data_IF_688748851361
#
_entry.id   IF_688748851361
#
_cell.length_a   1.000
_cell.length_b   1.000
_cell.length_c   1.000
_cell.angle_alpha   90.00
_cell.angle_beta   90.00
_cell.angle_gamma   90.00
#
_symmetry.space_group_name_H-M   'P 1'
#
loop_
_entity.id
_entity.type
_entity.pdbx_description
1 polymer ?
#
# COMPACT_ATOMS: atom_id res chain seq x y z
N UNK A 1 -1.30 -19.91 -42.18
CA UNK A 1 -1.28 -19.79 -40.70
C UNK A 1 -1.48 -18.16 -40.28
N UNK A 2 -2.48 -18.00 -39.40
CA UNK A 2 -2.66 -16.82 -38.57
C UNK A 2 -1.86 -16.43 -38.02
N UNK A 3 -0.60 -15.49 -38.10
CA UNK A 3 0.14 -15.28 -37.14
C UNK A 3 -0.31 -14.78 -35.92
N UNK A 4 0.66 -15.28 -35.01
CA UNK A 4 -0.23 -15.09 -33.32
C UNK A 4 0.23 -13.93 -33.10
N UNK A 5 -0.77 -13.26 -32.27
CA UNK A 5 -0.74 -11.84 -32.11
C UNK A 5 0.76 -11.52 -31.05
N UNK A 6 1.13 -12.60 -30.31
CA UNK A 6 2.42 -12.48 -29.47
C UNK A 6 3.34 -13.31 -29.84
N UNK A 7 3.86 -13.07 -30.92
CA UNK A 7 5.11 -14.36 -31.82
C UNK A 7 6.61 -13.69 -31.17
N UNK A 8 7.07 -13.25 -30.08
CA UNK A 8 8.32 -13.07 -29.79
C UNK A 8 8.22 -13.60 -27.92
N UNK A 9 9.43 -14.72 -28.28
CA UNK A 9 9.59 -15.77 -27.42
C UNK A 9 10.09 -14.31 -26.11
N UNK A 10 10.21 -14.61 -24.60
CA UNK A 10 11.22 -14.31 -24.12
C UNK A 10 11.87 -15.63 -23.34
N UNK A 11 13.11 -15.84 -22.96
CA UNK A 11 13.51 -17.14 -22.38
C UNK A 11 13.97 -16.94 -20.94
N UNK A 12 13.54 -17.49 -19.83
CA UNK A 12 13.72 -17.14 -18.72
C UNK A 12 14.25 -18.59 -18.08
N UNK A 13 15.79 -18.43 -17.37
CA UNK A 13 15.77 -19.37 -16.49
C UNK A 13 16.14 -19.27 -15.28
N UNK A 14 15.60 -20.43 -14.57
CA UNK A 14 15.65 -19.97 -12.77
C UNK A 14 15.56 -21.32 -12.15
N UNK A 15 16.03 -21.67 -10.92
CA UNK A 15 16.23 -22.47 -9.95
C UNK A 15 14.60 -23.14 -9.67
N UNK A 16 14.86 -24.53 -9.40
CA UNK A 16 13.63 -25.26 -9.09
C UNK A 16 12.68 -25.19 -7.92
N UNK A 17 13.06 -24.13 -6.95
CA UNK A 17 12.56 -23.48 -6.05
C UNK A 17 11.66 -22.12 -6.34
N UNK A 18 12.44 -21.56 -7.19
CA UNK A 18 12.15 -20.43 -8.29
C UNK A 18 10.89 -20.84 -8.46
N UNK A 19 10.99 -21.77 -9.75
CA UNK A 19 10.42 -22.35 -10.61
C UNK A 19 8.48 -22.34 -9.76
N UNK A 20 8.76 -23.30 -8.98
CA UNK A 20 7.33 -23.55 -7.85
C UNK A 20 6.66 -22.41 -7.29
N UNK A 21 7.47 -21.56 -6.36
CA UNK A 21 6.82 -20.10 -6.49
C UNK A 21 6.10 -19.24 -7.16
N UNK A 22 6.68 -19.57 -8.45
CA UNK A 22 6.16 -18.85 -9.77
C UNK A 22 5.00 -19.47 -10.18
N UNK A 23 4.87 -21.11 -10.27
CA UNK A 23 4.03 -21.69 -10.12
C UNK A 23 2.77 -21.50 -9.45
N UNK A 24 2.87 -21.25 -7.88
CA UNK A 24 1.80 -21.53 -6.75
C UNK A 24 1.68 -19.81 -7.06
N UNK A 25 2.49 -18.99 -7.20
CA UNK A 25 1.94 -17.49 -7.53
C UNK A 25 1.10 -17.42 -8.68
N UNK A 26 1.32 -17.73 -9.75
CA UNK A 26 0.54 -17.71 -10.95
C UNK A 26 -1.45 -18.40 -10.59
N UNK A 27 -0.93 -19.95 -9.75
CA UNK A 27 -2.17 -20.47 -9.93
C UNK A 27 -3.26 -19.62 -8.58
N UNK A 28 -2.70 -18.81 -7.57
CA UNK A 28 -3.35 -17.95 -7.13
C UNK A 28 -3.83 -17.22 -7.45
N UNK A 29 -3.78 -16.48 -8.30
CA UNK A 29 -4.49 -15.40 -9.59
C UNK A 29 -5.26 -15.75 -10.13
N UNK A 30 -5.12 -16.91 -10.50
CA UNK A 30 -5.98 -17.72 -11.17
C UNK A 30 -5.66 -17.46 -13.11
N UNK A 31 -4.06 -17.53 -13.50
CA UNK A 31 -3.55 -17.09 -14.40
C UNK A 31 -2.34 -18.60 -14.48
N UNK A 32 -2.31 -18.85 -15.74
CA UNK A 32 -1.12 -19.35 -16.26
C UNK A 32 0.30 -18.73 -16.00
N UNK A 33 1.72 -19.54 -15.79
CA UNK A 33 2.43 -18.95 -15.70
C UNK A 33 2.92 -17.80 -17.08
N UNK A 34 2.64 -18.37 -18.03
CA UNK A 34 3.16 -16.97 -19.13
C UNK A 34 2.00 -15.92 -19.06
N UNK A 35 1.23 -16.01 -18.85
CA UNK A 35 -0.19 -14.79 -18.55
C UNK A 35 0.30 -13.92 -17.56
N UNK A 36 0.46 -14.11 -16.33
CA UNK A 36 1.13 -14.07 -14.74
C UNK A 36 2.83 -13.59 -14.97
N UNK A 37 3.37 -13.80 -15.38
CA UNK A 37 5.10 -13.02 -15.90
C UNK A 37 5.04 -11.86 -17.11
N UNK A 38 3.74 -11.97 -17.85
CA UNK A 38 3.60 -11.03 -18.62
C UNK A 38 2.92 -9.99 -18.08
N UNK A 39 1.45 -10.24 -17.09
CA UNK A 39 1.30 -9.23 -16.40
C UNK A 39 2.19 -8.49 -15.57
N UNK A 40 3.08 -8.98 -14.70
CA UNK A 40 4.10 -8.27 -13.56
C UNK A 40 5.53 -7.69 -14.54
N UNK A 41 5.40 -8.06 -16.00
CA UNK A 41 6.49 -7.00 -16.70
C UNK A 41 5.75 -6.13 -17.47
N UNK A 42 4.57 -6.30 -17.76
CA UNK A 42 3.98 -4.94 -18.18
C UNK A 42 3.30 -4.35 -17.30
N UNK A 43 3.55 -4.08 -16.45
CA UNK A 43 3.68 -3.38 -15.45
C UNK A 43 4.49 -1.73 -15.63
N UNK A 44 3.95 -1.45 -16.12
CA UNK A 44 5.34 -0.26 -15.99
C UNK A 44 5.44 0.72 -15.22
N UNK A 45 4.43 0.34 -14.54
CA UNK A 45 5.12 1.20 -12.78
C UNK A 45 6.30 0.80 -12.13
N UNK A 46 7.38 0.71 -11.48
CA UNK A 46 7.72 0.87 -10.37
C UNK A 46 6.65 1.01 -9.53
N UNK A 47 6.62 0.66 -8.33
CA UNK A 47 5.77 0.87 -7.33
C UNK A 47 5.98 2.51 -6.78
N UNK A 48 5.94 3.30 -7.99
CA UNK A 48 6.14 4.41 -7.01
C UNK A 48 5.02 4.68 -6.54
N UNK A 49 5.09 4.15 -4.86
CA UNK A 49 4.41 4.77 -3.74
C UNK A 49 4.16 6.47 -3.99
N UNK A 50 3.77 6.89 -4.47
CA UNK A 50 3.64 8.29 -4.88
C UNK A 50 3.75 9.06 -3.56
N UNK A 51 4.64 9.72 -2.63
CA UNK A 51 4.82 9.93 -1.10
C UNK A 51 4.05 11.48 -1.06
N UNK A 52 3.68 11.89 -1.82
CA UNK A 52 2.36 13.15 -1.61
C UNK A 52 1.05 12.33 -1.38
N UNK A 53 0.74 11.30 -2.06
CA UNK A 53 -0.60 11.22 -1.28
C UNK A 53 -0.49 10.30 -0.22
N UNK A 54 0.42 9.73 0.53
CA UNK A 54 0.24 10.01 1.98
C UNK A 54 0.77 11.06 2.65
N UNK A 55 1.17 11.88 2.49
CA UNK A 55 1.78 13.39 3.03
C UNK A 55 0.24 13.69 2.94
N UNK A 56 -0.58 14.11 2.15
CA UNK A 56 -1.99 14.39 1.87
C UNK A 56 -3.20 14.10 3.03
N UNK A 57 -3.29 12.18 3.14
CA UNK A 57 -3.39 11.42 3.84
C UNK A 57 -2.79 11.90 5.87
N UNK A 58 -2.01 12.29 5.52
CA UNK A 58 -0.92 12.44 6.93
C UNK A 58 -1.61 14.10 7.31
N UNK A 59 -1.66 14.72 6.33
CA UNK A 59 -2.26 16.54 6.83
C UNK A 59 -3.40 16.39 7.33
N UNK A 60 -4.70 15.56 6.74
CA UNK A 60 -6.14 15.80 6.54
C UNK A 60 -6.54 15.10 8.23
N UNK A 61 -5.52 13.72 8.41
CA UNK A 61 -5.54 13.65 10.09
C UNK A 61 -4.81 14.22 10.87
N UNK A 62 -3.97 15.12 10.73
CA UNK A 62 -3.49 16.32 11.55
C UNK A 62 -4.87 17.44 11.56
N UNK A 63 -5.55 17.92 10.58
CA UNK A 63 -6.51 18.19 10.52
C UNK A 63 -7.20 18.02 11.63
N UNK A 64 -7.88 17.03 11.41
CA UNK A 64 -8.88 16.02 12.28
C UNK A 64 -8.77 16.16 13.89
N UNK A 65 -7.77 16.01 13.87
CA UNK A 65 -6.94 16.10 15.47
C UNK A 65 -6.75 17.46 15.91
N UNK A 66 -6.94 18.46 15.38
CA UNK A 66 -6.84 19.59 15.99
C UNK A 66 -8.01 19.97 15.81
N UNK A 67 -9.19 19.24 15.42
CA UNK A 67 -11.16 19.73 15.31
C UNK A 67 -11.62 18.54 16.84
N UNK A 68 -11.01 17.89 16.90
CA UNK A 68 -11.02 17.03 18.03
C UNK A 68 -10.76 18.00 19.16
N UNK A 69 -9.17 18.22 19.46
CA UNK A 69 -8.63 19.25 19.87
C UNK A 69 -9.12 20.40 20.55
N UNK A 70 -9.57 21.19 19.97
CA UNK A 70 -10.79 22.13 19.51
C UNK A 70 -12.35 22.49 20.50
N UNK A 71 -13.07 21.09 19.90
CA UNK A 71 -14.10 20.33 20.82
C UNK A 71 -13.73 20.03 21.90
N UNK A 72 -12.80 19.06 22.63
CA UNK A 72 -12.60 18.65 23.86
C UNK A 72 -12.39 19.67 24.94
N UNK A 73 -12.22 21.35 24.14
CA UNK A 73 -12.02 22.23 24.99
C UNK A 73 -13.28 23.01 25.45
N UNK A 74 -14.47 22.69 24.58
CA UNK A 74 -15.57 23.31 24.70
C UNK A 74 -16.95 22.60 25.05
N UNK A 75 -15.86 21.69 25.66
CA UNK A 75 -17.42 20.43 26.10
C UNK A 75 -17.43 20.07 27.76
N UNK A 76 -18.51 19.89 28.18
CA UNK A 76 -18.74 19.59 29.67
C UNK A 76 -17.80 18.20 29.95
N UNK A 77 -17.25 18.43 31.43
CA UNK A 77 -16.34 17.20 31.58
C UNK A 77 -16.62 15.80 31.06
N UNK A 78 -17.95 15.16 31.29
CA UNK A 78 -18.44 13.40 30.86
C UNK A 78 -18.24 13.38 29.64
N UNK A 79 -18.47 14.55 28.72
CA UNK A 79 -18.50 14.50 27.20
C UNK A 79 -17.05 14.69 26.84
N UNK A 80 -15.98 15.26 27.57
CA UNK A 80 -14.47 15.79 27.36
C UNK A 80 -13.91 14.26 27.23
N UNK A 81 -14.17 13.21 28.20
CA UNK A 81 -13.27 12.11 28.52
C UNK A 81 -13.37 11.56 27.03
N UNK A 82 -14.62 11.59 26.22
CA UNK A 82 -14.34 10.48 25.37
C UNK A 82 -14.19 11.04 24.40
N UNK A 83 -13.94 12.45 24.06
CA UNK A 83 -13.13 13.07 23.37
C UNK A 83 -11.56 13.50 23.10
N UNK A 84 -10.81 13.11 24.24
CA UNK A 84 -9.41 13.01 25.04
C UNK A 84 -9.37 11.55 24.31
N UNK A 85 -9.82 10.81 24.45
CA UNK A 85 -9.86 9.06 23.82
C UNK A 85 -9.81 9.11 21.93
N UNK A 86 -10.72 9.53 21.64
CA UNK A 86 -10.68 9.95 20.33
C UNK A 86 -9.07 10.49 20.05
N UNK A 87 -8.92 11.70 20.36
CA UNK A 87 -7.91 12.41 20.13
C UNK A 87 -6.74 11.66 20.02
N UNK A 88 -6.08 10.80 21.30
CA UNK A 88 -5.23 9.56 21.38
C UNK A 88 -5.29 8.83 19.95
N UNK A 89 -6.30 8.34 19.53
CA UNK A 89 -6.47 7.25 18.27
C UNK A 89 -6.10 7.94 17.37
N UNK A 90 -6.61 8.87 17.16
CA UNK A 90 -6.57 9.60 15.62
C UNK A 90 -4.72 9.79 15.81
N UNK A 91 -4.17 10.19 16.92
CA UNK A 91 -2.77 10.52 17.35
C UNK A 91 -2.07 9.01 16.95
N UNK A 92 -2.48 8.21 17.50
CA UNK A 92 -1.99 6.84 17.30
C UNK A 92 -2.03 6.57 15.49
N UNK A 93 -3.09 6.92 15.04
CA UNK A 93 -3.20 6.35 13.55
C UNK A 93 -2.32 7.19 12.77
N UNK A 94 -1.99 8.77 13.12
CA UNK A 94 -1.37 9.32 12.83
C UNK A 94 0.33 8.34 12.51
N UNK A 95 0.95 8.16 14.03
CA UNK A 95 2.05 7.57 14.31
C UNK A 95 2.06 6.31 13.53
N UNK A 96 1.31 5.63 13.10
CA UNK A 96 1.01 4.33 12.43
C UNK A 96 1.40 4.32 10.80
N UNK A 97 0.68 5.53 10.53
CA UNK A 97 0.43 5.87 9.05
C UNK A 97 2.10 6.56 8.99
N UNK A 98 2.69 7.82 9.70
CA UNK A 98 4.07 7.85 9.23
C UNK A 98 5.15 6.72 9.20
N UNK A 99 4.77 5.98 10.21
CA UNK A 99 6.03 4.11 10.27
C UNK A 99 5.90 3.40 9.10
N UNK A 100 4.72 3.38 8.75
CA UNK A 100 4.70 2.69 7.84
C UNK A 100 4.68 3.57 6.22
N UNK A 101 4.80 4.63 6.28
CA UNK A 101 5.25 5.57 5.02
C UNK A 101 6.63 5.16 5.03
N UNK A 102 7.52 5.48 6.29
CA UNK A 102 9.11 5.30 6.43
C UNK A 102 9.37 3.68 6.04
N UNK A 103 9.08 2.84 6.76
CA UNK A 103 8.97 1.65 6.32
C UNK A 103 8.99 1.37 4.72
N UNK A 104 7.92 1.76 4.01
CA UNK A 104 7.63 1.34 2.84
C UNK A 104 8.93 2.62 1.98
N UNK A 105 9.65 3.82 2.44
CA UNK A 105 10.53 4.20 1.70
C UNK A 105 11.59 3.63 1.84
N UNK A 106 12.29 2.78 3.39
CA UNK A 106 13.53 2.40 3.35
C UNK A 106 14.14 0.93 2.46
N UNK A 107 11.95 0.27 2.44
CA UNK A 107 11.98 -0.87 1.46
C UNK A 107 12.43 -0.71 -0.18
N UNK A 108 12.23 0.91 -0.75
CA UNK A 108 11.87 1.02 -2.30
C UNK A 108 13.32 2.07 -3.01
N UNK A 109 14.09 2.35 -1.78
CA UNK A 109 15.59 2.92 -2.38
C UNK A 109 16.66 1.93 -1.70
#
# INVERSE_FOLDING_TARGET
>A
MKSRRRDKPILIYVLQSEKEIIQENAKMQGMNVSDFLRTLGLQKNKLQINPDEFKNISLELNYIGKKINMISQDVENDEKEKYVQLKQEVEQMQSIIFKAINDLYDKFI
#
